data_IF_130699623579
#
_entry.id   IF_130699623579
#
_cell.length_a   1.000
_cell.length_b   1.000
_cell.length_c   1.000
_cell.angle_alpha   90.00
_cell.angle_beta   90.00
_cell.angle_gamma   90.00
#
_symmetry.space_group_name_H-M   'P 1'
#
loop_
_entity.id
_entity.type
_entity.pdbx_description
1 polymer ?
#
# COMPACT_ATOMS: atom_id res chain seq x y z
N UNK A 1 -5.93 -7.10 -9.81
CA UNK A 1 -4.92 -6.24 -9.81
C UNK A 1 -3.77 -6.65 -10.55
N UNK A 2 -3.30 -8.25 -10.14
CA UNK A 2 -2.23 -9.11 -11.10
C UNK A 2 -2.75 -8.87 -12.73
N UNK A 3 -4.35 -9.52 -12.77
CA UNK A 3 -4.81 -9.38 -14.44
C UNK A 3 -4.48 -8.20 -15.23
N UNK A 4 -4.36 -7.12 -14.73
CA UNK A 4 -4.45 -5.57 -14.48
C UNK A 4 -2.60 -5.02 -14.82
N UNK A 5 -2.25 -5.66 -14.25
CA UNK A 5 -0.46 -5.52 -14.12
C UNK A 5 -0.30 -3.97 -13.53
N UNK A 6 -1.31 -3.64 -12.78
CA UNK A 6 -1.52 -2.11 -12.24
C UNK A 6 -0.64 -2.14 -10.83
N UNK A 7 0.31 -1.35 -10.78
CA UNK A 7 0.98 -1.18 -9.44
C UNK A 7 0.28 -0.95 -8.16
N UNK A 8 0.35 -1.29 -7.25
CA UNK A 8 -0.51 -0.98 -5.98
C UNK A 8 0.30 -0.49 -4.39
N UNK A 9 0.00 0.48 -4.32
CA UNK A 9 0.36 1.03 -2.94
C UNK A 9 -0.53 1.01 -2.25
N UNK A 10 -0.08 -0.15 -0.75
CA UNK A 10 -0.76 -0.08 0.44
C UNK A 10 -0.33 0.66 1.72
N UNK A 11 -1.18 0.68 2.22
CA UNK A 11 -1.09 1.56 3.35
C UNK A 11 -2.01 1.55 4.72
N UNK A 12 -1.68 1.55 5.63
CA UNK A 12 -2.55 1.29 7.15
C UNK A 12 -2.68 0.05 7.35
N UNK A 13 -3.82 -0.68 7.57
CA UNK A 13 -4.11 -2.00 7.66
C UNK A 13 -4.03 -2.63 6.60
N UNK A 14 -3.99 -1.99 5.37
CA UNK A 14 -4.11 -2.55 4.22
C UNK A 14 -2.83 -3.33 3.66
N UNK A 15 -1.81 -3.16 4.20
CA UNK A 15 -0.11 -3.75 3.55
C UNK A 15 -0.08 -5.38 4.57
N UNK A 16 -0.20 -6.07 3.43
CA UNK A 16 0.19 -7.28 3.41
C UNK A 16 -1.18 -7.79 2.48
N UNK A 17 -2.03 -7.23 1.98
CA UNK A 17 -3.42 -7.78 0.96
C UNK A 17 -2.54 -8.55 0.01
N UNK A 18 -1.31 -8.17 -0.42
CA UNK A 18 -0.34 -8.50 -1.65
C UNK A 18 0.69 -9.73 -1.32
N UNK A 19 0.49 -10.06 -0.03
CA UNK A 19 2.20 -10.55 0.39
C UNK A 19 3.37 -9.86 0.42
N UNK A 20 4.42 -10.26 0.63
CA UNK A 20 5.56 -9.94 1.12
C UNK A 20 6.49 -9.84 -0.07
N UNK A 21 6.18 -9.90 -1.66
CA UNK A 21 7.33 -10.12 -2.32
C UNK A 21 6.57 -9.99 -3.53
N UNK A 22 5.38 -9.26 -4.22
CA UNK A 22 4.58 -8.91 -4.80
C UNK A 22 5.32 -8.08 -6.25
N UNK A 23 5.34 -8.37 -7.47
CA UNK A 23 6.25 -7.50 -8.16
C UNK A 23 5.22 -6.28 -8.83
N UNK A 24 4.20 -5.96 -8.30
CA UNK A 24 3.05 -4.86 -8.45
C UNK A 24 2.96 -3.87 -6.96
N UNK A 25 3.56 -4.84 -5.97
CA UNK A 25 3.31 -3.91 -4.39
C UNK A 25 4.44 -2.93 -4.41
N UNK A 26 3.96 -1.81 -4.60
CA UNK A 26 5.08 -0.59 -4.64
C UNK A 26 5.01 -0.19 -3.12
N UNK A 27 6.43 0.33 -2.28
CA UNK A 27 6.42 0.95 -0.96
C UNK A 27 6.94 2.05 -0.55
N UNK A 28 7.53 2.72 -1.45
CA UNK A 28 8.27 3.60 -1.33
C UNK A 28 8.00 4.49 -2.41
N UNK A 29 8.76 5.75 -2.44
CA UNK A 29 8.32 6.79 -3.05
C UNK A 29 6.53 6.94 -3.69
N UNK A 30 5.87 6.76 -3.32
CA UNK A 30 4.65 7.03 -3.37
C UNK A 30 4.27 8.33 -3.68
N UNK A 31 4.41 9.15 -2.83
CA UNK A 31 4.45 10.99 -3.50
C UNK A 31 4.99 10.97 -4.96
N UNK A 32 6.38 10.27 -5.39
CA UNK A 32 6.57 10.66 -6.62
C UNK A 32 5.68 9.80 -7.85
N UNK A 33 5.53 8.87 -7.11
CA UNK A 33 4.34 7.70 -8.47
C UNK A 33 3.20 8.78 -8.42
N UNK A 34 2.71 8.89 -7.73
CA UNK A 34 1.08 9.97 -7.56
C UNK A 34 1.30 11.25 -7.89
N UNK A 35 3.07 11.88 -8.78
CA UNK A 35 2.89 12.82 -9.25
C UNK A 35 2.96 12.89 -10.87
N UNK A 36 3.43 11.84 -10.95
CA UNK A 36 3.65 10.79 -12.35
C UNK A 36 3.01 10.34 -13.22
N UNK A 37 1.61 9.38 -12.39
CA UNK A 37 0.48 9.00 -12.55
C UNK A 37 -0.24 9.65 -13.67
N UNK A 38 -1.21 9.24 -15.08
CA UNK A 38 -1.94 9.43 -15.52
C UNK A 38 -3.16 9.02 -14.93
N UNK A 39 -3.38 8.24 -14.23
CA UNK A 39 -4.79 7.99 -13.58
C UNK A 39 -4.38 7.21 -12.19
N UNK A 40 -5.19 7.49 -11.16
CA UNK A 40 -5.15 7.35 -9.98
C UNK A 40 -6.63 6.34 -9.68
N UNK A 41 -6.42 5.62 -9.14
CA UNK A 41 -7.76 4.51 -8.03
C UNK A 41 -7.24 4.45 -6.97
N UNK A 42 -7.81 5.76 -6.39
CA UNK A 42 -8.26 5.19 -4.81
C UNK A 42 -9.26 4.76 -4.57
N UNK A 43 -9.04 3.43 -3.89
CA UNK A 43 -9.72 2.20 -3.62
C UNK A 43 -9.81 2.48 -1.96
N UNK A 44 -10.54 2.18 -1.24
CA UNK A 44 -11.19 2.16 0.13
C UNK A 44 -10.52 3.52 0.94
N UNK A 45 -10.19 4.97 0.19
CA UNK A 45 -8.90 5.35 0.99
C UNK A 45 -9.32 6.67 1.31
N UNK A 46 -9.24 7.35 2.31
CA UNK A 46 -9.69 8.94 2.76
C UNK A 46 -8.76 9.59 2.81
N UNK A 47 -8.49 10.90 1.36
CA UNK A 47 -7.85 12.12 1.36
C UNK A 47 -7.56 12.45 2.75
N UNK A 48 -7.01 12.22 3.58
CA UNK A 48 -6.90 13.27 4.55
C UNK A 48 -5.02 13.19 4.55
N UNK A 49 -4.83 13.49 6.06
CA UNK A 49 -3.06 13.86 6.15
C UNK A 49 -2.29 12.86 5.41
N UNK A 50 -2.57 11.67 5.70
CA UNK A 50 -1.65 10.53 5.28
C UNK A 50 -1.46 10.32 3.92
N UNK A 51 -2.38 11.27 2.97
CA UNK A 51 -2.32 11.48 1.34
C UNK A 51 -2.35 12.99 1.40
N UNK A 52 -1.68 13.76 2.31
CA UNK A 52 -1.70 15.17 2.35
C UNK A 52 -2.92 15.95 1.72
N UNK A 53 -3.77 15.28 2.17
CA UNK A 53 -5.41 16.02 1.91
C UNK A 53 -5.03 15.95 0.39
N UNK A 54 -4.90 15.05 -0.50
CA UNK A 54 -4.46 14.77 -1.78
C UNK A 54 -4.28 15.94 -2.69
N UNK A 55 -3.10 16.54 -2.09
CA UNK A 55 -2.11 17.65 -2.67
C UNK A 55 -1.11 17.02 -3.35
N UNK A 56 -1.07 15.92 -2.75
CA UNK A 56 0.23 15.26 -3.66
C UNK A 56 -0.16 14.43 -5.10
N UNK A 57 -1.49 14.32 -5.66
CA UNK A 57 -2.35 14.24 -6.62
C UNK A 57 -1.73 14.88 -7.76
N UNK A 58 -1.60 14.35 -8.76
CA UNK A 58 -1.28 15.19 -10.19
C UNK A 58 -2.23 16.08 -10.48
N UNK A 59 -2.75 17.64 -10.95
CA UNK A 59 -3.45 18.13 -11.76
C UNK A 59 -3.70 17.96 -12.48
N UNK A 60 -3.19 17.33 -13.81
CA UNK A 60 -3.15 16.34 -14.56
C UNK A 60 -3.75 14.61 -14.81
N UNK A 61 -3.77 13.93 -13.58
CA UNK A 61 -3.84 12.83 -13.37
C UNK A 61 -5.87 12.72 -12.91
N UNK A 62 -6.67 11.61 -13.96
CA UNK A 62 -7.52 11.41 -14.04
C UNK A 62 -7.97 10.34 -12.70
N UNK A 63 -8.84 11.19 -11.19
CA UNK A 63 -8.98 10.39 -10.17
C UNK A 63 -9.90 9.73 -10.24
N UNK A 64 -10.30 8.07 -10.56
CA UNK A 64 -10.84 7.68 -9.43
C UNK A 64 -11.08 7.56 -8.33
N UNK A 65 -12.10 7.62 -7.88
CA UNK A 65 -12.23 6.59 -6.45
C UNK A 65 -13.40 6.07 -5.93
N UNK A 66 -13.43 4.90 -5.58
CA UNK A 66 -14.63 4.06 -5.03
C UNK A 66 -14.40 3.91 -3.38
N UNK A 67 -15.21 4.56 -2.86
CA UNK A 67 -15.39 3.95 -1.19
C UNK A 67 -17.00 3.20 -0.68
N UNK A 68 -17.36 2.75 0.26
CA UNK A 68 -18.55 2.35 0.62
C UNK A 68 -19.17 3.90 1.21
N UNK A 69 -18.39 4.71 1.99
CA UNK A 69 -18.91 6.30 2.59
C UNK A 69 -18.79 6.78 1.73
N UNK A 70 -20.11 7.45 1.04
CA UNK A 70 -20.13 8.66 0.39
C UNK A 70 -19.39 10.16 1.12
N UNK A 71 -19.30 10.25 1.82
CA UNK A 71 -18.87 11.38 3.13
C UNK A 71 -17.43 11.06 3.09
N UNK A 72 -16.90 10.05 3.29
CA UNK A 72 -15.43 10.00 3.13
C UNK A 72 -15.16 9.72 2.16
N UNK A 73 -15.45 9.39 1.14
CA UNK A 73 -15.56 9.19 -0.59
C UNK A 73 -14.64 11.53 -0.63
N UNK A 74 -15.69 11.79 -0.26
CA UNK A 74 -15.81 13.31 -0.89
C UNK A 74 -15.13 14.31 0.02
N UNK A 75 -14.58 13.70 1.26
CA UNK A 75 -13.46 14.54 2.20
C UNK A 75 -12.29 15.56 1.38
N UNK A 76 -12.08 17.00 1.75
CA UNK A 76 -11.44 17.42 0.99
C UNK A 76 -10.95 17.23 -0.60
N UNK A 77 -12.33 16.63 -1.05
CA UNK A 77 -12.52 17.22 -2.89
C UNK A 77 -12.37 18.46 -3.12
N UNK A 78 -12.29 18.62 -4.34
CA UNK A 78 -12.22 20.43 -4.75
C UNK A 78 -11.42 21.41 -4.19
N UNK A 79 -10.85 21.15 -3.33
CA UNK A 79 -9.66 21.79 -2.79
C UNK A 79 -8.62 22.01 -3.23
N UNK A 80 -7.71 20.80 -3.66
CA UNK A 80 -6.31 20.43 -4.12
C UNK A 80 -6.75 19.40 -5.45
N UNK A 81 -7.08 18.57 -5.44
CA UNK A 81 -7.60 17.21 -6.36
C UNK A 81 -9.33 16.99 -6.36
N UNK A 82 -9.77 16.56 -8.00
CA UNK A 82 -10.92 15.92 -8.12
C UNK A 82 -11.49 14.99 -8.32
N UNK A 83 -12.16 14.01 -7.77
CA UNK A 83 -12.47 12.82 -8.89
C UNK A 83 -13.24 13.41 -10.16
N UNK A 84 -12.32 12.63 -11.08
CA UNK A 84 -13.20 12.62 -11.92
C UNK A 84 -13.97 11.19 -12.31
N UNK A 85 -14.14 10.26 -11.66
CA UNK A 85 -15.36 9.07 -11.03
C UNK A 85 -15.14 8.80 -9.45
N UNK A 86 -16.59 8.82 -8.98
CA UNK A 86 -16.49 8.76 -7.48
C UNK A 86 -17.61 7.69 -7.37
N UNK A 87 -17.49 6.25 -7.29
CA UNK A 87 -18.25 5.42 -6.91
C UNK A 87 -18.26 4.85 -5.58
N UNK A 88 -19.78 5.08 -5.08
CA UNK A 88 -20.32 4.65 -3.98
C UNK A 88 -20.24 2.82 -3.85
N UNK A 89 -19.58 2.42 -3.11
CA UNK A 89 -19.55 0.80 -3.26
C UNK A 89 -18.83 -0.34 -2.66
N UNK A 90 -18.64 -1.43 -2.60
CA UNK A 90 -17.51 -2.16 -2.25
C UNK A 90 -16.73 -2.28 -3.29
N UNK A 91 -15.40 -2.37 -2.57
CA UNK A 91 -14.18 -2.11 -3.38
C UNK A 91 -13.72 -3.13 -4.38
N UNK A 92 -13.90 -4.55 -3.64
CA UNK A 92 -13.60 -5.52 -3.86
C UNK A 92 -14.57 -6.24 -4.83
N UNK A 93 -15.69 -5.75 -5.05
CA UNK A 93 -16.67 -6.17 -6.05
C UNK A 93 -16.50 -5.03 -6.88
N UNK A 94 -16.23 -3.57 -7.18
CA UNK A 94 -15.93 -2.85 -8.04
C UNK A 94 -14.71 -3.17 -8.77
N UNK A 95 -13.54 -4.07 -7.93
CA UNK A 95 -12.27 -4.22 -8.75
C UNK A 95 -12.83 -5.23 -9.49
N UNK A 96 -13.50 -6.40 -9.46
CA UNK A 96 -13.73 -7.79 -10.22
C UNK A 96 -14.81 -7.13 -11.01
N UNK A 97 -15.20 -5.94 -10.93
CA UNK A 97 -16.34 -5.76 -12.03
C UNK A 97 -15.09 -4.81 -12.99
N UNK A 98 -14.66 -4.22 -12.64
CA UNK A 98 -13.24 -3.13 -13.24
C UNK A 98 -12.79 -4.31 -14.06
N UNK A 99 -11.93 -5.59 -13.66
CA UNK A 99 -11.51 -6.45 -14.23
C UNK A 99 -12.19 -7.29 -15.30
N UNK A 100 -13.43 -7.45 -15.21
CA UNK A 100 -14.44 -7.95 -15.55
C UNK A 100 -14.86 -7.36 -17.22
N UNK A 101 -14.95 -5.82 -16.84
CA UNK A 101 -15.47 -5.26 -17.62
C UNK A 101 -13.87 -4.55 -18.95
N UNK A 102 -13.30 -4.69 -18.05
CA UNK A 102 -11.52 -4.38 -18.80
C UNK A 102 -10.88 -5.67 -20.46
N UNK A 103 -12.11 -6.44 -19.94
CA UNK A 103 -11.67 -7.99 -20.96
C UNK A 103 -10.29 -8.12 -21.25
N UNK A 104 -9.47 -8.20 -20.45
CA UNK A 104 -7.79 -8.43 -20.31
C UNK A 104 -6.94 -7.36 -21.29
N UNK A 105 -7.22 -6.01 -21.22
CA UNK A 105 -6.29 -4.78 -21.23
C UNK A 105 -5.47 -5.62 -19.81
N UNK A 106 -4.06 -4.44 -20.88
CA UNK A 106 -3.13 -5.07 -19.84
C UNK A 106 -2.06 -3.54 -19.92
N UNK A 107 -1.49 -3.22 -18.66
CA UNK A 107 -1.14 -1.69 -18.14
C UNK A 107 0.25 -2.03 -18.60
N UNK A 108 1.02 -0.49 -18.68
CA UNK A 108 2.62 -0.74 -19.31
C UNK A 108 3.44 -1.21 -18.20
N UNK A 109 3.84 -2.09 -18.92
CA UNK A 109 4.51 -2.58 -17.67
C UNK A 109 6.36 -2.43 -17.34
N UNK A 110 6.47 -1.02 -18.30
CA UNK A 110 8.06 -0.09 -18.24
C UNK A 110 7.41 0.70 -16.99
N UNK A 111 6.23 1.26 -16.81
CA UNK A 111 5.16 1.56 -15.34
C UNK A 111 5.84 0.84 -14.11
N UNK A 112 5.26 -0.09 -14.03
CA UNK A 112 5.20 -1.02 -13.20
C UNK A 112 7.10 -1.37 -12.47
N UNK A 113 8.09 -1.44 -14.35
CA UNK A 113 9.43 -1.29 -13.87
C UNK A 113 10.15 -0.90 -13.63
N UNK A 114 9.72 0.83 -13.58
CA UNK A 114 10.40 2.62 -13.15
C UNK A 114 9.98 2.53 -12.20
N UNK A 115 8.82 2.20 -11.56
CA UNK A 115 8.10 1.87 -10.26
C UNK A 115 9.00 0.98 -9.14
N UNK A 116 9.33 -0.38 -9.72
CA UNK A 116 9.94 -1.37 -8.69
C UNK A 116 11.52 -0.73 -8.89
N UNK A 117 12.36 -0.57 -9.96
CA UNK A 117 13.40 -0.33 -9.98
C UNK A 117 13.82 1.32 -9.02
N UNK A 118 12.84 2.26 -8.74
CA UNK A 118 13.05 3.73 -7.95
C UNK A 118 12.69 2.60 -6.19
N UNK A 119 11.96 1.52 -6.10
CA UNK A 119 11.70 1.17 -4.81
C UNK A 119 12.96 0.37 -4.33
N UNK A 120 13.45 -0.28 -4.87
CA UNK A 120 14.86 -1.07 -5.14
C UNK A 120 15.94 -0.14 -4.54
N UNK A 121 16.32 1.10 -5.21
CA UNK A 121 17.15 2.23 -4.43
C UNK A 121 16.89 2.80 -3.76
N UNK A 122 15.32 3.08 -3.62
CA UNK A 122 15.48 3.64 -1.66
C UNK A 122 15.78 2.61 -0.51
N UNK A 123 14.87 1.67 -0.91
CA UNK A 123 15.54 0.15 -0.12
C UNK A 123 16.91 0.28 0.13
N UNK A 124 17.45 0.12 -1.28
CA UNK A 124 19.09 0.31 -0.86
C UNK A 124 19.60 1.73 0.42
N UNK A 125 19.14 2.47 -0.22
CA UNK A 125 19.45 4.05 0.70
C UNK A 125 19.08 3.72 2.30
N UNK A 126 18.17 2.76 2.12
CA UNK A 126 17.80 2.34 4.28
C UNK A 126 18.95 1.13 4.47
N UNK A 127 19.74 0.44 3.52
CA UNK A 127 20.40 -0.63 3.98
C UNK A 127 21.80 0.26 4.71
N UNK A 128 21.89 1.02 3.41
CA UNK A 128 23.15 2.42 3.78
C UNK A 128 22.87 2.62 5.12
N UNK A 129 22.07 3.67 5.08
CA UNK A 129 21.55 4.11 6.20
C UNK A 129 21.75 3.36 7.83
N UNK A 130 21.69 2.06 7.65
CA UNK A 130 21.41 0.97 8.58
C UNK A 130 22.44 0.39 9.39
N UNK A 131 23.81 0.84 7.98
CA UNK A 131 25.26 0.02 8.46
C UNK A 131 25.96 1.83 8.71
N UNK A 132 25.42 2.98 8.98
CA UNK A 132 25.53 4.03 9.72
C UNK A 132 26.45 4.07 10.75
N UNK A 133 27.66 4.01 11.40
CA UNK A 133 28.25 4.10 12.65
C UNK A 133 27.63 4.98 13.46
N UNK A 134 27.11 4.98 14.65
CA UNK A 134 26.39 5.95 15.72
C UNK A 134 27.29 5.57 17.11
N UNK A 135 27.21 6.61 17.63
CA UNK A 135 28.11 6.83 18.76
C UNK A 135 27.55 6.63 20.03
N UNK A 136 26.17 6.73 20.44
CA UNK A 136 25.45 6.43 21.55
C UNK A 136 24.01 5.38 20.51
N UNK A 137 23.11 4.85 21.40
CA UNK A 137 22.16 4.13 21.58
C UNK A 137 22.07 3.22 20.05
N UNK A 138 21.34 2.87 19.84
CA UNK A 138 20.97 1.78 18.56
C UNK A 138 20.11 2.54 17.25
N UNK A 139 20.77 2.06 16.15
CA UNK A 139 20.48 2.88 15.18
C UNK A 139 19.27 2.08 14.89
N UNK A 140 17.61 3.11 14.34
CA UNK A 140 16.53 2.81 14.81
C UNK A 140 16.29 1.76 13.16
N UNK A 141 16.63 2.16 12.28
CA UNK A 141 16.74 1.55 10.41
C UNK A 141 17.28 0.37 10.96
N UNK A 142 18.35 0.45 11.48
CA UNK A 142 19.09 -0.98 11.75
C UNK A 142 17.99 -2.23 12.29
N UNK A 143 17.64 -1.65 13.70
CA UNK A 143 16.46 -2.67 14.26
C UNK A 143 15.36 -2.87 13.47
N UNK A 144 15.13 -2.11 12.65
CA UNK A 144 13.84 -2.64 12.07
C UNK A 144 14.07 -3.32 10.80
N UNK A 145 15.55 -3.45 10.43
CA UNK A 145 15.62 -4.55 9.41
C UNK A 145 16.40 -5.59 9.98
N UNK A 146 16.63 -5.83 11.42
CA UNK A 146 16.68 -7.30 12.34
C UNK A 146 15.64 -7.40 12.35
N UNK A 147 14.36 -6.98 12.51
CA UNK A 147 12.95 -7.29 12.76
C UNK A 147 12.80 -7.84 11.87
N UNK A 148 12.80 -7.29 10.24
CA UNK A 148 12.06 -8.01 9.34
C UNK A 148 13.07 -8.75 8.48
N UNK A 149 14.56 -9.09 8.67
CA UNK A 149 15.20 -10.44 8.93
C UNK A 149 14.89 -11.01 9.45
N UNK A 150 14.04 -11.60 10.91
CA UNK A 150 13.84 -12.23 12.07
C UNK A 150 12.55 -12.70 11.84
N UNK A 151 11.66 -12.05 11.06
CA UNK A 151 9.84 -12.21 11.58
C UNK A 151 9.62 -13.26 11.21
N UNK A 152 9.07 -14.34 11.48
CA UNK A 152 7.99 -15.50 10.99
C UNK A 152 6.93 -15.64 10.10
N UNK A 153 6.89 -16.14 9.27
CA UNK A 153 5.78 -15.73 8.03
C UNK A 153 4.41 -16.10 8.45
N UNK A 154 4.32 -16.55 10.21
CA UNK A 154 2.83 -16.19 10.48
C UNK A 154 3.00 -15.44 11.14
N UNK A 155 3.87 -14.36 11.43
CA UNK A 155 3.51 -13.13 12.35
C UNK A 155 2.38 -11.91 11.95
N UNK A 156 1.84 -11.83 13.47
CA UNK A 156 1.03 -10.61 13.60
C UNK A 156 2.08 -9.20 14.03
N UNK A 157 2.04 -8.13 13.27
CA UNK A 157 2.57 -7.19 13.72
C UNK A 157 1.34 -5.91 14.16
N UNK A 158 1.85 -5.78 15.64
CA UNK A 158 1.39 -4.63 16.22
C UNK A 158 2.29 -3.81 16.31
N UNK A 159 1.76 -2.33 15.48
CA UNK A 159 2.74 -1.22 15.45
C UNK A 159 1.69 -0.08 16.26
N UNK A 160 2.93 0.46 17.67
CA UNK A 160 2.19 1.94 17.85
C UNK A 160 3.96 2.91 18.41
N UNK A 161 3.53 3.85 18.54
CA UNK A 161 4.26 4.87 18.21
C UNK A 161 4.38 6.30 16.94
N UNK A 162 5.02 7.17 17.12
CA UNK A 162 5.48 8.18 15.93
C UNK A 162 6.30 7.61 14.97
N UNK A 163 7.23 8.54 15.03
CA UNK A 163 8.31 8.54 13.78
C UNK A 163 8.54 6.68 13.66
N UNK A 164 8.78 6.17 14.60
CA UNK A 164 9.33 4.59 14.62
C UNK A 164 8.57 3.79 13.87
N UNK A 165 6.89 4.16 13.89
CA UNK A 165 6.14 3.66 13.00
C UNK A 165 5.68 3.95 11.56
N UNK A 166 6.10 5.30 11.63
CA UNK A 166 6.19 5.88 10.26
C UNK A 166 7.36 5.12 9.38
N UNK A 167 8.87 5.24 10.10
CA UNK A 167 9.59 4.26 9.71
C UNK A 167 9.39 2.70 9.84
N UNK A 168 9.07 2.40 10.84
CA UNK A 168 8.70 0.26 10.22
C UNK A 168 7.70 0.40 9.34
N UNK A 169 6.77 1.31 8.65
CA UNK A 169 5.83 1.38 7.63
C UNK A 169 6.48 1.00 6.19
N UNK A 170 8.04 1.91 6.31
CA UNK A 170 8.81 1.23 5.20
C UNK A 170 9.65 0.13 4.98
N UNK A 171 10.25 -0.31 6.07
CA UNK A 171 11.02 -1.55 6.06
C UNK A 171 10.24 -3.11 6.34
N UNK A 172 9.61 -3.13 7.59
CA UNK A 172 8.75 -4.50 7.82
C UNK A 172 7.68 -4.66 7.09
N UNK A 173 7.83 -6.07 7.11
CA UNK A 173 6.63 -6.35 5.68
C UNK A 173 5.86 -7.32 6.37
N UNK A 174 4.34 -6.85 6.84
CA UNK A 174 3.34 -8.15 6.96
C UNK A 174 3.39 -9.20 5.62
N UNK A 175 2.98 -10.25 6.57
CA UNK A 175 3.43 -11.69 5.44
C UNK A 175 2.07 -12.24 4.78
N UNK A 176 1.19 -11.24 5.22
CA UNK A 176 -0.27 -11.88 4.78
C UNK A 176 -1.46 -10.86 5.10
N UNK A 177 -3.01 -10.95 4.37
CA UNK A 177 -3.37 -9.62 5.04
C UNK A 177 -3.89 -9.85 6.16
N UNK A 178 -4.19 -8.18 7.12
CA UNK A 178 -4.27 -8.73 8.40
C UNK A 178 -3.54 -8.32 9.50
N UNK A 179 -2.54 -8.95 8.77
CA UNK A 179 -0.98 -9.31 9.52
C UNK A 179 -0.48 -7.66 9.86
N UNK A 180 -1.26 -6.71 9.55
CA UNK A 180 -0.65 -5.33 10.01
C UNK A 180 -1.85 -4.50 10.83
N UNK A 181 -1.54 -4.53 12.16
CA UNK A 181 -2.20 -3.25 12.92
C UNK A 181 -1.82 -2.06 13.59
N UNK A 182 -2.26 -1.20 12.83
CA UNK A 182 -1.43 0.23 13.49
C UNK A 182 -2.88 1.24 14.52
N UNK A 183 -2.87 2.02 14.44
CA UNK A 183 -3.72 2.79 15.55
C UNK A 183 -4.50 3.61 14.77
N UNK A 184 -4.11 3.59 12.99
CA UNK A 184 -5.03 4.21 12.30
C UNK A 184 -4.82 5.82 12.47
N UNK A 185 -6.22 6.59 11.68
CA UNK A 185 -5.99 8.19 11.33
C UNK A 185 -5.74 8.82 12.80
N UNK A 186 -6.18 7.91 14.22
CA UNK A 186 -6.86 8.57 15.08
C UNK A 186 -6.17 8.07 16.36
N UNK A 187 -4.45 7.86 16.26
CA UNK A 187 -4.22 6.88 17.15
C UNK A 187 -3.60 7.82 18.45
N UNK A 188 -3.37 6.85 19.79
CA UNK A 188 -2.91 7.59 20.85
C UNK A 188 -1.65 8.52 21.04
N UNK A 189 -1.37 9.59 21.79
CA UNK A 189 -0.29 10.30 21.63
C UNK A 189 0.76 9.23 22.50
N UNK A 190 2.15 9.85 22.31
CA UNK A 190 3.52 9.44 21.47
C UNK A 190 3.86 7.66 22.73
N UNK A 191 3.63 6.53 22.38
CA UNK A 191 4.33 5.15 23.01
C UNK A 191 4.55 4.49 21.96
N UNK A 192 5.98 4.42 21.99
CA UNK A 192 6.54 3.24 21.81
C UNK A 192 7.04 1.92 21.40
N UNK A 193 5.94 1.07 21.08
CA UNK A 193 5.85 -0.23 21.27
C UNK A 193 5.77 -0.90 19.43
N UNK A 194 6.40 -1.77 19.40
CA UNK A 194 6.07 -3.22 18.28
C UNK A 194 5.93 -4.45 19.42
N UNK A 195 4.88 -5.14 18.73
CA UNK A 195 4.79 -5.92 19.28
C UNK A 195 4.46 -6.90 18.61
N UNK A 196 5.06 -8.97 18.34
CA UNK A 196 5.04 -9.39 17.49
C UNK A 196 4.31 -10.58 17.79
N UNK A 197 3.15 -11.15 17.28
CA UNK A 197 2.76 -11.96 17.66
C UNK A 197 2.69 -13.21 16.81
N UNK A 198 3.10 -14.27 17.22
CA UNK A 198 2.93 -15.78 16.13
C UNK A 198 1.65 -16.15 16.84
N UNK A 199 0.63 -16.48 15.72
CA UNK A 199 -0.47 -17.88 16.49
C UNK A 199 0.05 -18.73 16.10
N UNK A 200 -0.36 -19.91 16.91
CA UNK A 200 -0.50 -21.31 16.57
C UNK A 200 -1.19 -21.62 15.26
N UNK A 201 -0.53 -22.59 14.68
CA UNK A 201 -1.05 -23.10 12.97
C UNK A 201 -2.73 -23.07 13.22
N UNK A 202 -3.43 -23.10 12.10
CA UNK A 202 -3.46 -24.39 10.68
C UNK A 202 -3.60 -24.16 9.39
N UNK A 203 -4.05 -25.63 8.58
CA UNK A 203 -3.24 -25.28 7.41
C UNK A 203 -3.51 -24.92 6.09
N UNK A 204 -2.80 -25.08 5.08
CA UNK A 204 -3.07 -24.30 3.87
C UNK A 204 -3.47 -25.71 2.82
N UNK A 205 -4.13 -24.80 1.66
CA UNK A 205 -4.87 -25.02 0.54
C UNK A 205 -4.08 -23.30 -0.43
N UNK A 206 -4.55 -23.02 -1.96
CA UNK A 206 -4.01 -23.76 -3.05
C UNK A 206 -3.83 -23.17 -4.22
N UNK A 207 -3.52 -24.09 -5.04
CA UNK A 207 -3.67 -22.82 -6.48
C UNK A 207 -4.18 -24.27 -7.89
N UNK A 208 -5.08 -23.65 -8.92
CA UNK A 208 -3.84 -22.96 -10.22
C UNK A 208 -4.12 -22.08 -11.13
N UNK A 209 -3.05 -21.64 -11.68
CA UNK A 209 -2.05 -21.71 -12.82
C UNK A 209 -2.89 -20.79 -14.21
N UNK A 210 -2.93 -20.03 -15.22
CA UNK A 210 -3.27 -19.64 -16.52
C UNK A 210 -4.08 -18.87 -17.09
N UNK A 211 -4.13 -18.08 -18.11
CA UNK A 211 -2.84 -18.25 -19.18
C UNK A 211 -3.09 -16.64 -20.30
N UNK A 212 -1.85 -16.07 -20.82
CA UNK A 212 -1.62 -15.27 -21.83
C UNK A 212 -2.29 -13.92 -22.47
N UNK A 213 -1.72 -13.23 -22.42
CA UNK A 213 -1.41 -12.10 -23.56
C UNK A 213 -3.11 -11.49 -24.28
N UNK A 214 -3.37 -10.14 -24.48
CA UNK A 214 -2.33 -9.19 -25.27
C UNK A 214 -2.85 -7.34 -25.07
N UNK A 215 -1.59 -6.99 -24.98
CA UNK A 215 -1.87 -5.20 -25.38
C UNK A 215 -2.69 -4.34 -25.39
N UNK A 216 -1.98 -3.50 -24.17
CA UNK A 216 -3.19 -1.53 -24.70
C UNK A 216 -2.53 -1.09 -23.48
N UNK A 217 -1.64 0.16 -23.44
CA UNK A 217 -0.99 1.17 -22.58
C UNK A 217 -2.33 2.31 -22.17
N UNK A 218 -2.27 2.16 -20.84
CA UNK A 218 -2.39 2.86 -19.33
C UNK A 218 -1.42 2.84 -18.51
N UNK A 219 -1.32 3.76 -17.39
CA UNK A 219 -0.89 3.81 -15.91
C UNK A 219 -1.85 3.89 -15.26
N UNK A 220 -2.82 3.18 -14.35
CA UNK A 220 -3.57 3.24 -12.78
C UNK A 220 -2.30 2.62 -11.91
N UNK A 221 -3.04 3.34 -11.10
CA UNK A 221 -2.60 3.21 -9.54
C UNK A 221 -3.17 2.77 -8.39
N UNK A 222 -3.40 1.28 -7.78
CA UNK A 222 -4.67 1.53 -6.72
C UNK A 222 -4.34 1.27 -5.73
N UNK A 223 -4.95 1.91 -4.44
CA UNK A 223 -4.78 2.04 -3.06
C UNK A 223 -6.30 0.97 -2.03
N UNK A 224 -5.97 0.74 -1.07
CA UNK A 224 -6.85 -0.27 -0.29
C UNK A 224 -6.88 0.61 1.36
N UNK A 225 -8.17 0.33 2.19
CA UNK A 225 -8.04 -0.27 3.55
C UNK A 225 -9.26 -0.67 3.65
N UNK A 226 -8.82 -1.64 4.67
CA UNK A 226 -9.90 -2.23 4.97
C UNK A 226 -10.91 -2.18 6.33
N UNK A 227 -12.04 -1.57 5.97
CA UNK A 227 -12.78 -1.53 7.24
C UNK A 227 -13.61 -2.43 7.60
N UNK A 228 -13.25 -2.76 9.13
CA UNK A 228 -13.70 -3.51 9.50
C UNK A 228 -16.26 -4.27 9.14
N UNK A 229 -16.06 -4.87 9.11
CA UNK A 229 -17.14 -5.08 8.85
C UNK A 229 -18.17 -5.30 10.25
N UNK A 230 -19.17 -4.75 10.95
CA UNK A 230 -20.16 -4.51 11.78
C UNK A 230 -20.81 -5.37 11.16
N UNK A 231 -21.67 -6.27 11.65
CA UNK A 231 -23.05 -6.64 11.96
C UNK A 231 -23.90 -6.03 12.80
#
# INVERSE_FOLDING_TARGET
METLGVPCFLGGMARGLLGRNHPLHIRQNRGAALKKADVVLLAGVVCDFRLSYGRVLSRSSKIIIVNRNRKEMLINSDMFWKPQEAVQGDVGSFVLKLVEGLQGQTWASDWAEELRQADQQKEKSFREKAMMPVSQHLNPVRVLQLVEETLPDNSILVVDGGDFVGTAAHLVQPRGPLCWLDPGKEGPTPGAACTVQSPSHPHALGSPRGLRDSGGWCRICTWGQTVPARC
#
